data_IF_895315055738
#
_entry.id   IF_895315055738
#
_cell.length_a   1.000
_cell.length_b   1.000
_cell.length_c   1.000
_cell.angle_alpha   90.00
_cell.angle_beta   90.00
_cell.angle_gamma   90.00
#
_symmetry.space_group_name_H-M   'P 1'
#
loop_
_entity.id
_entity.type
_entity.pdbx_description
1 polymer ?
#
# COMPACT_ATOMS: atom_id res chain seq x y z
N UNK A 1 -2.75 -7.03 -9.85
CA UNK A 1 -4.04 -6.62 -8.85
C UNK A 1 -4.98 -6.26 -9.91
N UNK A 2 -6.08 -5.79 -9.16
CA UNK A 2 -7.44 -5.42 -10.03
C UNK A 2 -7.32 -3.77 -10.79
N UNK A 3 -7.30 -3.94 -12.15
CA UNK A 3 -7.36 -2.81 -12.32
C UNK A 3 -7.76 -1.53 -12.03
N UNK A 4 -8.58 -1.18 -11.28
CA UNK A 4 -9.60 -0.85 -10.70
C UNK A 4 -8.60 0.17 -9.75
N UNK A 5 -7.61 -0.67 -8.58
CA UNK A 5 -7.08 -0.62 -8.03
C UNK A 5 -5.70 0.25 -8.25
N UNK A 6 -5.46 -0.05 -9.51
CA UNK A 6 -3.83 0.09 -10.39
C UNK A 6 -4.17 1.94 -10.85
N UNK A 7 -5.27 2.13 -10.98
CA UNK A 7 -5.79 3.32 -11.28
C UNK A 7 -5.75 4.08 -10.16
N UNK A 8 -6.44 3.76 -9.40
CA UNK A 8 -6.87 4.57 -7.56
C UNK A 8 -5.57 4.62 -7.26
N UNK A 9 -4.04 4.05 -7.32
CA UNK A 9 -2.90 4.10 -6.95
C UNK A 9 -2.11 5.19 -8.11
N UNK A 10 -2.09 5.10 -9.13
CA UNK A 10 -1.76 6.12 -10.05
C UNK A 10 -2.36 7.53 -10.04
N UNK A 11 -3.57 7.58 -9.50
CA UNK A 11 -3.93 8.50 -9.43
C UNK A 11 -3.55 9.12 -8.03
N UNK A 12 -3.77 8.62 -7.06
CA UNK A 12 -2.88 9.05 -6.06
C UNK A 12 -1.39 9.66 -6.06
N UNK A 13 -0.83 8.56 -6.79
CA UNK A 13 0.83 8.61 -6.88
C UNK A 13 0.72 9.81 -7.97
N UNK A 14 -0.30 10.40 -8.27
CA UNK A 14 -0.17 11.86 -9.73
C UNK A 14 1.00 11.49 -10.55
N UNK A 15 1.27 10.30 -10.75
CA UNK A 15 2.32 9.92 -11.29
C UNK A 15 1.69 8.51 -12.56
N UNK A 16 2.33 8.20 -13.61
CA UNK A 16 2.38 6.83 -13.96
C UNK A 16 3.08 6.01 -13.66
N UNK A 17 3.06 4.59 -12.77
CA UNK A 17 3.76 3.68 -12.40
C UNK A 17 3.98 2.54 -13.25
N UNK A 18 5.30 2.18 -12.90
CA UNK A 18 5.89 1.39 -14.44
C UNK A 18 5.21 -0.09 -14.04
N UNK A 19 4.96 -1.12 -14.35
CA UNK A 19 4.63 -2.59 -14.24
C UNK A 19 5.55 -3.27 -12.39
N UNK A 20 6.68 -3.21 -12.63
CA UNK A 20 7.51 -3.14 -11.50
C UNK A 20 6.95 -2.08 -10.23
N UNK A 21 7.08 -1.44 -10.46
CA UNK A 21 6.22 -0.10 -9.17
C UNK A 21 5.34 -1.02 -8.95
N UNK A 22 4.02 -1.51 -9.62
CA UNK A 22 2.66 -1.76 -9.41
C UNK A 22 2.79 -3.09 -8.95
N UNK A 23 3.72 -3.84 -9.25
CA UNK A 23 4.25 -5.22 -8.76
C UNK A 23 4.58 -5.14 -7.50
N UNK A 24 5.76 -3.99 -7.11
CA UNK A 24 5.86 -4.22 -5.45
C UNK A 24 4.77 -3.67 -4.70
N UNK A 25 3.86 -2.57 -5.37
CA UNK A 25 3.10 -2.08 -4.52
C UNK A 25 1.91 -3.28 -3.79
N UNK A 26 1.68 -4.01 -4.95
CA UNK A 26 0.53 -5.34 -4.78
C UNK A 26 1.17 -6.32 -3.69
N UNK A 27 2.83 -6.34 -3.95
CA UNK A 27 3.45 -7.79 -2.98
C UNK A 27 3.32 -6.87 -1.62
N UNK A 28 3.21 -5.57 -1.41
CA UNK A 28 2.90 -4.71 -0.51
C UNK A 28 2.18 -4.94 0.35
N UNK A 29 0.70 -4.81 -0.17
CA UNK A 29 -0.44 -4.95 -0.13
C UNK A 29 -1.13 -6.12 0.51
N UNK A 30 -0.30 -7.27 -0.50
CA UNK A 30 -1.12 -8.81 0.06
C UNK A 30 0.30 -8.82 2.01
N UNK A 31 1.53 -8.35 1.93
CA UNK A 31 2.12 -8.60 3.12
C UNK A 31 1.23 -7.52 3.95
N UNK A 32 0.90 -6.71 3.89
CA UNK A 32 -0.11 -5.68 4.98
C UNK A 32 -1.46 -6.52 4.94
N UNK A 33 -1.90 -6.92 3.84
CA UNK A 33 -2.99 -8.20 4.22
C UNK A 33 -2.90 -9.53 5.16
N UNK A 34 -2.12 -9.67 5.14
CA UNK A 34 -1.48 -10.80 6.11
C UNK A 34 -0.87 -10.39 7.32
N UNK A 35 -0.19 -9.27 7.55
CA UNK A 35 -0.24 -8.98 8.81
C UNK A 35 -1.28 -8.47 9.24
N UNK A 36 -2.57 -7.61 8.95
CA UNK A 36 -3.76 -7.34 9.27
C UNK A 36 -4.01 -8.78 10.28
N UNK A 37 -4.27 -9.11 9.10
CA UNK A 37 -4.90 -10.53 9.21
C UNK A 37 -4.42 -11.44 10.42
N UNK A 38 -3.04 -11.61 10.68
CA UNK A 38 -2.21 -12.04 11.63
C UNK A 38 -2.32 -10.95 13.29
N UNK A 39 -2.59 -10.12 13.37
CA UNK A 39 -2.35 -8.88 14.22
C UNK A 39 -3.63 -8.59 14.86
N UNK A 40 -4.80 -8.49 14.05
CA UNK A 40 -6.39 -8.65 14.19
C UNK A 40 -7.31 -9.30 13.62
N UNK A 41 -6.93 -10.67 14.17
CA UNK A 41 -7.64 -11.72 12.89
C UNK A 41 -9.64 -11.36 13.04
N UNK A 42 -9.67 -10.97 14.40
CA UNK A 42 -11.15 -10.70 14.87
C UNK A 42 -11.74 -9.73 14.03
N UNK A 43 -11.36 -8.05 13.70
CA UNK A 43 -11.50 -7.21 12.69
C UNK A 43 -11.35 -7.75 11.19
N UNK A 44 -10.35 -8.54 10.98
CA UNK A 44 -10.24 -9.09 9.39
C UNK A 44 -10.93 -10.04 8.99
N UNK A 45 -11.72 -10.96 9.86
CA UNK A 45 -12.86 -11.56 9.62
C UNK A 45 -14.24 -10.72 8.90
N UNK A 46 -14.49 -9.27 9.76
CA UNK A 46 -15.38 -8.78 10.14
C UNK A 46 -15.34 -7.83 8.63
N UNK A 47 -14.07 -7.62 8.28
CA UNK A 47 -14.07 -6.70 7.15
C UNK A 47 -14.62 -7.37 6.12
N UNK A 48 -15.52 -6.61 4.27
CA UNK A 48 -15.36 -7.61 3.11
C UNK A 48 -14.40 -7.51 2.68
N UNK A 49 -14.00 -8.21 1.52
CA UNK A 49 -13.21 -7.99 0.49
C UNK A 49 -12.79 -6.46 0.29
N UNK A 50 -13.80 -5.35 0.00
CA UNK A 50 -12.94 -4.63 -0.62
C UNK A 50 -12.64 -3.43 0.29
N UNK A 51 -12.77 -3.87 1.92
CA UNK A 51 -12.73 -3.08 2.98
C UNK A 51 -11.30 -3.38 3.46
N UNK A 52 -10.99 -4.79 3.35
CA UNK A 52 -9.51 -5.60 3.44
C UNK A 52 -9.04 -4.71 2.50
N UNK A 53 -8.90 -5.07 0.96
CA UNK A 53 -8.15 -4.47 0.10
C UNK A 53 -7.93 -2.61 0.15
N UNK A 54 -8.94 -1.85 1.13
CA UNK A 54 -8.91 -0.35 1.42
C UNK A 54 -7.62 -0.25 2.33
N UNK A 55 -7.67 -1.02 3.48
CA UNK A 55 -7.45 -1.02 4.59
C UNK A 55 -5.84 -1.23 4.17
N UNK A 56 -5.73 -2.01 3.68
CA UNK A 56 -4.19 -3.01 3.38
C UNK A 56 -3.34 -1.95 2.44
N UNK A 57 -4.27 -1.45 1.24
CA UNK A 57 -3.81 -0.20 0.38
C UNK A 57 -3.05 0.93 0.71
N UNK A 58 -4.56 1.49 2.20
CA UNK A 58 -3.88 2.37 2.99
C UNK A 58 -2.67 2.61 3.69
N UNK A 59 -2.81 1.63 4.47
CA UNK A 59 -1.27 0.98 4.93
C UNK A 59 0.13 0.97 4.07
N UNK A 60 -0.13 0.32 2.97
CA UNK A 60 0.96 0.75 1.97
C UNK A 60 1.29 2.00 1.23
N UNK A 61 0.48 3.05 1.31
CA UNK A 61 0.37 4.25 0.75
C UNK A 61 0.78 5.29 1.86
N UNK A 62 0.63 4.85 2.81
CA UNK A 62 1.54 5.48 4.49
C UNK A 62 2.67 5.23 4.43
N UNK A 63 3.62 3.68 4.41
CA UNK A 63 4.66 3.25 4.32
C UNK A 63 4.81 4.39 3.57
N UNK A 64 4.66 4.07 2.15
CA UNK A 64 5.73 4.64 0.97
C UNK A 64 5.81 6.11 1.34
N UNK A 65 5.05 7.15 1.89
CA UNK A 65 4.38 8.29 2.22
C UNK A 65 6.05 8.87 3.26
N UNK A 66 5.67 7.40 4.09
CA UNK A 66 6.79 7.63 5.22
C UNK A 66 8.59 7.17 4.75
N UNK A 67 8.63 6.27 3.79
CA UNK A 67 9.88 5.99 2.92
C UNK A 67 10.24 7.03 2.40
N UNK A 68 9.69 7.90 1.98
CA UNK A 68 9.53 8.75 0.90
C UNK A 68 10.24 10.11 1.69
N UNK A 69 9.35 10.12 2.73
CA UNK A 69 10.50 11.47 3.56
C UNK A 69 11.26 11.41 4.48
N UNK A 70 11.59 9.75 4.91
CA UNK A 70 12.72 9.28 5.45
C UNK A 70 13.55 9.91 4.14
N UNK A 71 13.78 9.42 3.09
CA UNK A 71 14.72 9.77 2.23
C UNK A 71 14.91 11.00 2.09
N UNK A 72 14.10 11.90 1.60
CA UNK A 72 14.31 13.13 1.63
C UNK A 72 14.90 13.76 3.20
N UNK A 73 14.70 13.30 4.35
CA UNK A 73 15.44 13.66 5.32
C UNK A 73 16.87 13.10 5.70
N UNK A 74 17.14 11.97 5.01
CA UNK A 74 18.69 11.34 4.97
C UNK A 74 19.19 12.01 3.87
N UNK A 75 18.92 12.22 2.38
CA UNK A 75 19.41 13.15 1.66
C UNK A 75 19.72 14.60 1.89
N UNK A 76 18.58 15.25 2.70
CA UNK A 76 18.84 16.60 3.74
C UNK A 76 20.09 16.42 4.77
N UNK A 77 20.68 15.40 5.04
CA UNK A 77 21.44 15.11 6.14
C UNK A 77 22.73 14.80 5.60
N UNK A 78 22.91 14.38 4.14
CA UNK A 78 24.20 14.26 3.51
C UNK A 78 24.63 15.76 2.61
#
# INVERSE_FOLDING_TARGET
MRQECIQAVQQAAQRTLSAREIQNIEDRIYRNMRSLARNDPASWRMLSEAERLRRAGQLAADELKQEAALKKRRVALT
#
